data_IF_468664036397
#
_entry.id   IF_468664036397
#
_cell.length_a   1.000
_cell.length_b   1.000
_cell.length_c   1.000
_cell.angle_alpha   90.00
_cell.angle_beta   90.00
_cell.angle_gamma   90.00
#
_symmetry.space_group_name_H-M   'P 1'
#
loop_
_entity.id
_entity.type
_entity.pdbx_description
1 polymer ?
#
# COMPACT_ATOMS: atom_id res chain seq x y z
N UNK A 1 17.45 -23.01 12.83
CA UNK A 1 18.94 -22.26 12.73
C UNK A 1 18.83 -21.62 11.18
N UNK A 2 19.53 -20.24 11.19
CA UNK A 2 19.92 -19.62 10.66
C UNK A 2 21.62 -19.68 9.81
N UNK A 3 21.76 -19.79 8.41
CA UNK A 3 22.68 -19.87 7.55
C UNK A 3 23.04 -18.85 6.87
N UNK A 4 24.33 -18.36 6.60
CA UNK A 4 24.34 -17.72 5.79
C UNK A 4 26.15 -17.69 5.20
N UNK A 5 26.02 -18.31 3.77
CA UNK A 5 27.58 -18.74 3.49
C UNK A 5 28.07 -19.25 4.67
N UNK A 6 27.18 -20.51 4.48
CA UNK A 6 27.37 -21.68 5.08
C UNK A 6 28.23 -21.45 6.82
N UNK A 7 27.52 -20.51 7.00
CA UNK A 7 27.57 -20.34 8.60
C UNK A 7 26.53 -20.28 9.80
N UNK A 8 26.40 -20.93 10.71
CA UNK A 8 25.42 -20.52 11.14
C UNK A 8 25.50 -19.08 12.47
N UNK A 9 23.71 -18.02 11.99
CA UNK A 9 24.31 -16.96 12.84
C UNK A 9 23.06 -17.17 13.30
N UNK A 10 23.66 -16.52 14.73
CA UNK A 10 22.33 -16.27 15.36
C UNK A 10 21.68 -14.36 15.41
N UNK A 11 20.75 -14.36 15.00
CA UNK A 11 19.42 -12.91 14.83
C UNK A 11 19.16 -12.13 15.74
N UNK A 12 19.86 -12.24 16.74
CA UNK A 12 19.40 -11.18 18.16
C UNK A 12 19.19 -10.08 18.26
N UNK A 13 19.10 -9.27 16.43
CA UNK A 13 19.15 -7.96 16.41
C UNK A 13 19.14 -7.33 15.01
N UNK A 14 18.61 -6.48 14.78
CA UNK A 14 18.73 -5.64 13.48
C UNK A 14 20.47 -5.89 13.00
N UNK A 15 20.97 -5.16 13.87
CA UNK A 15 22.34 -5.39 13.21
C UNK A 15 23.16 -5.95 13.11
N UNK A 16 23.18 -7.32 13.42
CA UNK A 16 23.60 -8.50 13.69
C UNK A 16 23.18 -9.19 11.50
N UNK A 17 21.74 -8.56 11.20
CA UNK A 17 21.51 -8.88 10.13
C UNK A 17 22.27 -7.76 9.09
N UNK A 18 22.28 -6.55 9.40
CA UNK A 18 22.94 -6.06 8.45
C UNK A 18 24.95 -6.47 8.57
N UNK A 19 25.15 -6.33 9.77
CA UNK A 19 26.64 -6.85 9.78
C UNK A 19 26.72 -8.61 8.87
N UNK A 20 25.69 -9.00 8.46
CA UNK A 20 25.64 -10.39 7.65
C UNK A 20 25.54 -9.78 6.59
N UNK A 21 25.16 -8.91 5.91
CA UNK A 21 24.84 -8.28 4.51
C UNK A 21 23.55 -8.70 4.01
N UNK A 22 22.62 -8.56 5.03
CA UNK A 22 20.83 -8.79 4.62
C UNK A 22 20.64 -7.20 5.01
N UNK A 23 19.07 -7.03 3.56
CA UNK A 23 18.77 -5.16 3.65
C UNK A 23 17.25 -5.86 4.02
N UNK A 24 16.87 -4.97 4.15
CA UNK A 24 14.96 -5.44 4.59
C UNK A 24 14.66 -3.87 4.01
N UNK A 25 13.66 -4.24 2.98
CA UNK A 25 12.46 -3.21 3.09
C UNK A 25 11.19 -3.22 2.85
N UNK A 26 10.59 -2.77 3.70
CA UNK A 26 9.52 -2.56 4.76
C UNK A 26 8.70 -2.23 4.41
N UNK A 27 7.68 -2.90 3.97
CA UNK A 27 5.94 -2.55 3.55
C UNK A 27 5.25 -1.25 3.85
N UNK A 28 5.93 -0.27 4.60
CA UNK A 28 5.61 1.38 5.23
C UNK A 28 7.21 1.82 5.24
N UNK A 29 7.61 2.44 4.32
CA UNK A 29 8.72 2.99 4.28
C UNK A 29 9.37 3.69 5.19
N UNK A 30 10.28 3.74 5.69
CA UNK A 30 10.97 3.52 7.00
C UNK A 30 11.67 5.52 6.60
N UNK A 31 11.33 5.91 5.33
CA UNK A 31 11.55 7.21 4.93
C UNK A 31 11.59 8.34 6.11
N UNK A 32 12.86 9.78 6.39
CA UNK A 32 12.37 10.69 6.74
C UNK A 32 12.19 12.22 6.13
N UNK A 33 10.86 12.13 5.85
CA UNK A 33 10.30 13.05 4.76
C UNK A 33 10.62 14.21 4.14
N UNK A 34 11.20 15.28 6.02
CA UNK A 34 11.89 16.31 5.50
C UNK A 34 13.50 16.43 4.87
N UNK A 35 13.79 15.21 4.69
CA UNK A 35 15.24 15.14 4.37
C UNK A 35 15.23 14.75 3.21
N UNK A 36 16.26 14.88 2.24
CA UNK A 36 16.64 14.54 1.01
C UNK A 36 16.67 13.13 0.71
N UNK A 37 16.66 12.95 -0.39
CA UNK A 37 17.35 11.37 -1.00
C UNK A 37 18.59 11.39 -0.60
N UNK A 38 19.66 11.86 -0.41
CA UNK A 38 20.58 11.41 -0.21
C UNK A 38 21.07 11.52 1.44
N UNK A 39 20.57 12.39 2.42
CA UNK A 39 20.28 12.29 3.54
C UNK A 39 19.76 10.71 4.06
N UNK A 40 18.71 10.46 3.24
CA UNK A 40 17.78 9.45 3.57
C UNK A 40 18.58 8.14 3.57
N UNK A 41 19.35 8.06 2.51
CA UNK A 41 20.47 6.96 2.19
C UNK A 41 21.57 6.81 3.61
N UNK A 42 22.29 7.83 3.25
CA UNK A 42 23.57 8.00 4.63
C UNK A 42 23.06 7.40 5.80
N UNK A 43 22.08 7.95 6.49
CA UNK A 43 21.27 7.86 7.71
C UNK A 43 21.99 6.75 8.32
N UNK A 44 22.83 6.91 9.25
CA UNK A 44 23.56 6.28 10.43
C UNK A 44 24.36 5.73 9.99
N UNK A 45 25.30 6.31 8.74
CA UNK A 45 26.39 5.59 7.92
C UNK A 45 26.85 7.00 7.34
N UNK A 46 27.11 8.05 7.84
CA UNK A 46 27.56 9.74 7.39
C UNK A 46 28.84 9.13 7.05
N UNK A 47 29.04 9.46 5.85
CA UNK A 47 30.55 10.07 5.37
C UNK A 47 30.73 11.04 5.94
N UNK A 48 32.10 10.83 6.84
CA UNK A 48 32.43 12.53 7.70
C UNK A 48 33.87 12.93 7.27
N UNK A 49 33.30 14.43 7.32
CA UNK A 49 34.83 15.07 7.29
C UNK A 49 35.75 15.34 8.66
N UNK A 50 37.07 15.96 8.18
CA UNK A 50 38.18 16.26 9.51
C UNK A 50 36.72 16.59 10.52
N UNK A 51 37.19 16.73 11.81
CA UNK A 51 36.01 17.08 12.94
C UNK A 51 34.72 16.35 13.28
N UNK A 52 34.67 15.36 12.68
CA UNK A 52 33.18 14.53 12.58
C UNK A 52 31.53 15.58 11.65
N UNK A 53 32.41 16.51 11.07
CA UNK A 53 31.02 16.93 10.32
C UNK A 53 30.71 16.22 9.03
N UNK A 54 29.36 16.03 8.33
CA UNK A 54 29.48 15.28 7.47
C UNK A 54 29.38 16.01 6.16
N UNK A 55 30.02 14.76 5.04
CA UNK A 55 30.44 14.85 3.77
C UNK A 55 29.38 14.75 2.95
N UNK A 56 28.40 16.04 2.95
CA UNK A 56 27.05 15.78 2.08
C UNK A 56 27.33 15.72 0.90
N UNK A 57 28.83 16.62 -0.02
CA UNK A 57 28.92 16.42 -1.44
C UNK A 57 29.48 14.79 -1.70
N UNK A 58 30.31 14.05 -0.76
CA UNK A 58 30.76 12.45 -1.08
C UNK A 58 29.53 11.56 -0.54
N UNK A 59 28.71 11.94 -0.04
CA UNK A 59 27.76 11.36 0.10
C UNK A 59 26.31 11.34 -1.56
N UNK A 60 26.41 12.90 -1.98
CA UNK A 60 25.55 12.60 -3.14
C UNK A 60 26.35 11.80 -4.09
N UNK A 61 27.42 12.13 -4.54
CA UNK A 61 28.55 11.58 -5.39
C UNK A 61 28.23 9.94 -5.07
N UNK A 62 28.57 9.57 -4.25
CA UNK A 62 28.14 7.97 -3.55
C UNK A 62 26.69 7.50 -4.51
N UNK A 63 25.66 8.31 -3.77
CA UNK A 63 24.45 8.09 -3.70
C UNK A 63 24.81 7.95 -5.81
N UNK A 64 24.87 8.72 -6.06
CA UNK A 64 24.78 8.84 -7.44
C UNK A 64 25.44 7.48 -8.12
N UNK A 65 26.12 7.64 -8.01
CA UNK A 65 27.50 5.98 -7.83
C UNK A 65 26.55 4.62 -8.19
N UNK A 66 26.43 4.80 -6.77
CA UNK A 66 24.94 3.33 -6.78
C UNK A 66 23.48 3.25 -7.60
N UNK A 67 23.09 4.52 -7.93
CA UNK A 67 21.96 4.63 -8.11
C UNK A 67 22.00 4.20 -9.85
N UNK A 68 23.31 4.51 -10.21
CA UNK A 68 24.14 4.46 -11.56
C UNK A 68 24.02 2.97 -11.66
N UNK A 69 25.09 2.44 -11.02
CA UNK A 69 25.32 0.78 -10.72
C UNK A 69 24.05 -0.23 -10.61
N UNK A 70 23.52 0.24 -10.49
CA UNK A 70 21.94 -0.42 -10.13
C UNK A 70 20.66 -0.13 -10.93
N UNK A 71 20.94 0.84 -12.13
CA UNK A 71 19.82 1.59 -13.13
C UNK A 71 18.95 2.14 -11.75
N UNK A 72 18.96 2.49 -10.67
CA UNK A 72 18.12 3.29 -9.63
C UNK A 72 17.84 4.49 -9.32
N UNK A 73 17.41 5.12 -10.84
CA UNK A 73 18.12 6.46 -11.01
C UNK A 73 17.43 7.47 -9.66
N UNK A 74 18.20 8.03 -8.98
CA UNK A 74 16.80 9.10 -8.71
C UNK A 74 17.75 10.73 -7.98
N UNK A 75 16.83 11.12 -7.19
CA UNK A 75 17.92 12.64 -7.45
C UNK A 75 18.02 12.54 -6.21
N UNK A 76 19.56 12.88 -5.43
CA UNK A 76 19.95 13.35 -4.61
C UNK A 76 19.85 14.20 -3.37
N UNK A 77 19.14 15.47 -4.39
CA UNK A 77 18.91 16.55 -3.61
C UNK A 77 17.57 16.75 -3.80
N UNK A 78 16.78 16.22 -4.02
CA UNK A 78 15.33 16.03 -4.07
C UNK A 78 14.87 15.35 -2.60
N UNK A 79 13.63 16.34 -1.97
CA UNK A 79 13.28 15.67 -0.64
C UNK A 79 12.57 14.53 -0.82
N UNK A 80 12.30 14.03 0.27
CA UNK A 80 11.31 12.53 0.13
C UNK A 80 9.87 12.94 -0.33
N UNK A 81 9.30 14.25 0.62
CA UNK A 81 7.98 14.53 0.62
C UNK A 81 7.63 15.14 -0.97
N UNK A 82 8.33 15.23 -1.67
CA UNK A 82 8.13 16.09 -3.09
C UNK A 82 8.52 14.85 -4.19
N UNK A 83 8.93 13.48 -3.85
CA UNK A 83 8.78 12.53 -4.69
C UNK A 83 7.85 10.90 -5.20
N UNK A 84 7.63 10.67 -5.48
CA UNK A 84 6.57 9.74 -6.09
C UNK A 84 6.84 8.36 -5.23
N UNK A 85 5.69 8.09 -4.61
CA UNK A 85 5.95 6.64 -4.15
C UNK A 85 6.61 5.47 -4.47
N UNK A 86 6.59 5.18 -5.51
CA UNK A 86 7.90 4.46 -6.27
C UNK A 86 9.19 4.73 -6.57
N UNK A 87 9.64 6.32 -6.60
CA UNK A 87 10.85 6.82 -6.29
C UNK A 87 10.95 6.51 -4.84
N UNK A 88 10.24 6.95 -3.64
CA UNK A 88 10.19 6.69 -2.41
C UNK A 88 10.67 4.71 -2.23
N UNK A 89 10.61 4.19 -2.86
CA UNK A 89 10.68 2.72 -2.83
C UNK A 89 12.22 2.27 -3.62
N UNK A 90 12.85 3.01 -4.72
CA UNK A 90 13.81 3.09 -5.20
C UNK A 90 15.27 3.70 -3.97
N UNK A 91 14.80 4.78 -3.27
CA UNK A 91 15.81 5.25 -2.09
C UNK A 91 15.53 4.23 -1.20
N UNK A 92 14.62 3.32 -0.70
CA UNK A 92 14.52 2.66 0.41
C UNK A 92 15.45 1.12 -0.10
N UNK A 93 15.63 0.98 -1.44
CA UNK A 93 16.15 -0.34 -1.77
C UNK A 93 17.71 0.51 -1.86
N UNK A 94 18.42 1.81 -2.52
CA UNK A 94 19.41 2.53 -2.35
C UNK A 94 19.98 2.38 -1.40
N UNK A 95 18.79 2.81 -0.22
CA UNK A 95 19.53 2.70 0.97
C UNK A 95 19.95 1.45 1.83
N UNK A 96 19.21 0.09 1.59
CA UNK A 96 19.74 -1.24 1.64
C UNK A 96 21.09 -1.46 1.13
N UNK A 97 21.63 -1.38 -0.05
CA UNK A 97 22.80 -1.18 -1.29
C UNK A 97 23.80 -0.36 -0.79
N UNK A 98 23.73 0.59 -0.25
CA UNK A 98 24.34 1.67 0.01
C UNK A 98 25.16 1.20 1.65
N UNK A 99 24.51 0.70 2.19
CA UNK A 99 25.00 -0.53 3.60
C UNK A 99 25.43 -1.77 3.11
N UNK A 100 25.85 -1.94 1.78
CA UNK A 100 26.48 -3.23 1.66
C UNK A 100 25.32 -4.46 1.64
N UNK A 101 24.25 -4.24 1.75
CA UNK A 101 23.04 -5.73 1.50
C UNK A 101 23.61 -6.44 0.51
N UNK A 102 23.79 -7.66 0.47
CA UNK A 102 23.75 -9.19 -0.15
C UNK A 102 22.51 -9.71 -0.33
N UNK A 103 21.64 -10.08 0.49
CA UNK A 103 20.53 -10.20 0.47
C UNK A 103 19.39 -9.43 0.84
N UNK A 104 18.64 -9.08 -0.23
CA UNK A 104 17.24 -7.74 -0.19
C UNK A 104 16.34 -8.55 0.36
N UNK A 105 15.82 -8.33 1.24
CA UNK A 105 14.35 -8.88 2.29
C UNK A 105 13.26 -7.78 1.45
N UNK A 106 12.19 -7.92 0.55
CA UNK A 106 11.59 -7.07 -0.01
C UNK A 106 10.04 -7.38 0.83
N UNK A 107 9.44 -6.59 1.34
CA UNK A 107 7.75 -6.66 2.23
C UNK A 107 6.88 -5.97 1.46
N UNK A 108 5.99 -7.00 0.94
CA UNK A 108 4.35 -6.71 0.16
C UNK A 108 5.40 -5.09 -0.76
N UNK A 109 6.16 -5.24 -1.71
CA UNK A 109 6.95 -4.15 -2.29
C UNK A 109 6.07 -3.36 -3.31
N UNK A 110 5.10 -3.88 -3.81
CA UNK A 110 4.07 -3.32 -4.54
C UNK A 110 2.58 -2.96 -4.05
N UNK A 111 2.55 -3.07 -2.62
CA UNK A 111 1.03 -2.81 -2.29
C UNK A 111 0.44 -1.62 -2.76
N UNK A 112 1.53 -0.13 -2.75
CA UNK A 112 0.81 0.99 -3.32
C UNK A 112 1.74 1.61 -4.32
N UNK A 113 2.48 0.51 -5.94
CA UNK A 113 2.62 0.73 -6.71
C UNK A 113 1.28 1.01 -7.80
N UNK A 114 1.69 1.48 -8.87
CA UNK A 114 1.09 1.58 -10.03
C UNK A 114 1.36 0.55 -11.16
N UNK A 115 0.78 -0.09 -11.73
CA UNK A 115 0.81 -1.60 -12.56
C UNK A 115 2.50 -0.92 -13.31
N UNK A 116 2.72 0.00 -13.75
CA UNK A 116 3.75 0.54 -14.81
C UNK A 116 5.16 0.66 -13.75
N UNK A 117 4.81 1.09 -12.39
CA UNK A 117 6.11 0.87 -11.16
C UNK A 117 6.35 -0.77 -11.01
N UNK A 118 5.11 -1.40 -11.24
CA UNK A 118 5.65 -3.06 -10.58
C UNK A 118 6.43 -3.43 -11.81
N UNK A 119 6.02 -2.94 -12.70
CA UNK A 119 7.03 -3.54 -14.01
C UNK A 119 8.58 -3.42 -13.65
N UNK A 120 8.44 -2.08 -13.39
CA UNK A 120 9.94 -1.16 -13.34
C UNK A 120 10.86 -1.82 -11.80
N UNK A 121 10.04 -2.39 -10.89
CA UNK A 121 10.60 -3.33 -9.59
C UNK A 121 11.02 -4.62 -10.25
N UNK A 122 10.32 -5.29 -11.34
CA UNK A 122 10.42 -6.30 -11.50
C UNK A 122 11.95 -6.33 -12.13
N UNK A 123 12.03 -5.67 -12.95
CA UNK A 123 13.37 -4.90 -13.81
C UNK A 123 14.34 -4.84 -12.95
N UNK A 124 14.18 -3.91 -11.77
CA UNK A 124 15.42 -3.60 -10.73
C UNK A 124 15.81 -4.89 -10.34
N UNK A 125 14.65 -6.32 -9.53
CA UNK A 125 15.05 -6.62 -8.81
C UNK A 125 16.10 -7.82 -9.81
N UNK A 126 15.14 -8.16 -11.30
CA UNK A 126 16.28 -9.01 -12.15
C UNK A 126 17.65 -8.57 -12.53
N UNK A 127 18.00 -6.78 -12.44
CA UNK A 127 19.09 -6.82 -12.57
C UNK A 127 20.29 -6.46 -11.27
N UNK A 128 19.49 -6.87 -10.08
CA UNK A 128 19.83 -6.94 -8.59
C UNK A 128 20.58 -8.51 -8.64
N UNK A 129 19.30 -9.37 -9.08
CA UNK A 129 20.17 -10.86 -9.32
C UNK A 129 21.51 -10.98 -10.04
N UNK A 130 21.39 -10.71 -11.32
CA UNK A 130 22.30 -10.46 -12.76
C UNK A 130 23.83 -9.84 -12.05
N UNK A 131 23.58 -8.45 -10.61
CA UNK A 131 24.47 -8.68 -10.31
C UNK A 131 25.10 -9.36 -9.16
N UNK A 132 24.50 -10.46 -8.72
CA UNK A 132 24.85 -11.78 -7.85
C UNK A 132 24.35 -11.57 -6.24
N UNK A 133 23.35 -10.11 -6.18
CA UNK A 133 22.73 -10.34 -4.98
C UNK A 133 21.19 -11.36 -5.06
N UNK A 134 21.29 -11.84 -3.79
CA UNK A 134 19.81 -12.48 -3.85
C UNK A 134 18.98 -11.59 -3.24
N UNK A 135 17.57 -11.99 -3.44
CA UNK A 135 16.40 -11.17 -3.36
C UNK A 135 15.41 -12.28 -2.83
N UNK A 136 14.59 -11.94 -1.68
CA UNK A 136 13.69 -12.34 -0.95
C UNK A 136 12.16 -11.67 -1.08
N UNK A 137 10.62 -12.16 -1.50
CA UNK A 137 10.00 -11.23 -1.96
C UNK A 137 9.28 -11.83 -1.08
N UNK A 138 8.11 -11.44 -0.35
CA UNK A 138 7.20 -11.68 0.51
C UNK A 138 5.92 -10.45 -0.02
N UNK A 139 5.05 -11.39 -0.88
CA UNK A 139 3.41 -11.22 -1.11
C UNK A 139 2.82 -11.78 -1.19
N UNK A 140 1.65 -11.62 -1.47
CA UNK A 140 0.06 -12.45 -1.62
C UNK A 140 0.00 -12.49 -2.93
N UNK A 141 0.70 -11.92 -4.39
CA UNK A 141 0.33 -11.59 -5.45
C UNK A 141 0.71 -12.59 -6.16
N UNK A 142 0.02 -13.40 -6.81
CA UNK A 142 0.75 -14.52 -7.37
C UNK A 142 1.25 -13.93 -9.01
N UNK A 143 0.49 -13.14 -9.30
CA UNK A 143 1.28 -12.74 -10.81
C UNK A 143 2.61 -12.03 -10.50
N UNK A 144 2.89 -11.51 -9.55
CA UNK A 144 4.14 -11.40 -9.30
C UNK A 144 5.29 -11.95 -8.79
N UNK A 145 4.75 -12.99 -7.75
CA UNK A 145 5.34 -14.33 -7.85
C UNK A 145 5.71 -14.98 -9.41
N UNK A 146 4.89 -15.33 -10.27
CA UNK A 146 5.35 -15.42 -11.48
C UNK A 146 5.85 -14.63 -12.05
N UNK A 147 6.02 -13.64 -12.16
CA UNK A 147 6.73 -12.79 -13.02
C UNK A 147 8.14 -12.48 -12.48
N UNK A 148 8.65 -12.59 -11.24
CA UNK A 148 10.09 -12.46 -10.65
C UNK A 148 10.85 -13.01 -9.87
N UNK A 149 10.32 -14.32 -9.25
CA UNK A 149 10.99 -15.62 -8.46
C UNK A 149 10.87 -16.46 -9.37
N UNK A 150 12.06 -17.28 -8.76
CA UNK A 150 12.57 -18.73 -9.82
C UNK A 150 11.89 -19.93 -8.27
N UNK A 151 11.68 -19.79 -7.25
CA UNK A 151 11.30 -20.54 -6.24
C UNK A 151 10.39 -19.75 -5.63
N UNK A 152 8.82 -20.44 -5.32
CA UNK A 152 8.34 -20.06 -4.10
C UNK A 152 8.05 -20.79 -3.06
N UNK A 153 8.24 -20.49 -1.70
CA UNK A 153 8.37 -21.29 -0.44
C UNK A 153 6.59 -20.57 -0.16
N UNK A 154 5.75 -21.75 0.55
CA UNK A 154 4.01 -21.37 0.87
C UNK A 154 4.65 -21.72 2.24
N UNK A 155 4.07 -20.51 2.76
CA UNK A 155 3.77 -20.87 4.89
C UNK A 155 2.79 -20.62 4.99
N UNK A 156 1.81 -21.36 5.42
CA UNK A 156 0.69 -21.61 6.04
C UNK A 156 0.35 -21.39 7.48
N UNK A 157 -0.40 -20.79 8.61
CA UNK A 157 -0.79 -20.45 9.41
C UNK A 157 0.54 -21.09 10.74
N UNK A 158 1.50 -19.93 10.26
CA UNK A 158 3.32 -20.16 10.66
C UNK A 158 3.79 -21.52 10.37
N UNK A 159 2.80 -22.73 9.58
CA UNK A 159 3.76 -23.71 8.85
C UNK A 159 4.26 -23.72 8.02
N UNK A 160 5.53 -24.01 7.45
CA UNK A 160 6.11 -24.44 6.26
C UNK A 160 4.96 -25.92 5.30
N UNK A 161 5.07 -25.08 4.17
CA UNK A 161 4.20 -26.04 3.22
C UNK A 161 4.54 -27.02 2.44
N UNK A 162 5.45 -26.00 1.23
CA UNK A 162 5.66 -26.59 0.14
C UNK A 162 7.29 -25.51 0.07
N UNK A 163 7.90 -25.63 -0.88
CA UNK A 163 8.62 -24.98 -1.86
C UNK A 163 9.05 -25.42 -3.09
N UNK A 164 8.24 -24.68 -4.32
CA UNK A 164 8.60 -25.12 -5.68
C UNK A 164 8.66 -24.32 -6.44
N UNK A 165 9.53 -25.03 -7.67
CA UNK A 165 9.97 -24.00 -8.78
C UNK A 165 8.81 -23.11 -9.74
N UNK A 166 8.93 -21.94 -9.73
CA UNK A 166 7.58 -20.76 -10.31
C UNK A 166 7.52 -21.25 -11.55
N UNK A 167 8.27 -21.94 -12.79
CA UNK A 167 8.42 -22.11 -13.84
C UNK A 167 7.47 -23.49 -14.00
N UNK A 168 7.30 -24.14 -13.08
CA UNK A 168 6.55 -25.35 -13.16
C UNK A 168 5.37 -25.75 -12.55
N UNK A 169 4.99 -24.36 -11.87
CA UNK A 169 3.67 -24.39 -11.01
C UNK A 169 3.18 -22.81 -12.05
N UNK A 170 1.66 -23.05 -11.70
CA UNK A 170 0.44 -22.38 -11.98
C UNK A 170 -0.01 -21.78 -11.02
N UNK A 171 -0.73 -20.55 -11.18
CA UNK A 171 -1.35 -19.84 -10.05
C UNK A 171 -2.45 -20.37 -9.18
N UNK A 172 -3.18 -20.99 -9.86
CA UNK A 172 -4.15 -21.73 -9.31
C UNK A 172 -3.48 -22.75 -8.63
N UNK A 173 -2.55 -23.81 -8.86
CA UNK A 173 -2.06 -24.30 -7.55
C UNK A 173 -1.24 -23.71 -6.32
N UNK A 174 -0.77 -22.34 -7.00
CA UNK A 174 -0.05 -21.62 -5.65
C UNK A 174 -1.11 -20.86 -5.00
N UNK A 175 -1.91 -20.58 -5.61
CA UNK A 175 -3.57 -20.33 -4.40
C UNK A 175 -3.72 -21.46 -4.07
N UNK A 176 -3.99 -22.27 -4.05
CA UNK A 176 -4.38 -23.63 -3.30
C UNK A 176 -3.49 -24.05 -2.31
N UNK A 177 -2.07 -23.78 -2.39
CA UNK A 177 -1.35 -24.34 -1.09
C UNK A 177 -1.37 -23.01 -0.57
N UNK A 178 -1.54 -22.10 -0.71
CA UNK A 178 -1.35 -20.43 0.35
C UNK A 178 -3.19 -20.90 0.91
N UNK A 179 -4.25 -21.25 0.47
CA UNK A 179 -5.21 -21.38 1.21
C UNK A 179 -5.78 -22.68 1.79
N UNK A 180 -5.33 -23.82 1.62
CA UNK A 180 -5.30 -24.95 1.71
C UNK A 180 -6.61 -26.08 1.20
N UNK A 181 -7.29 -24.74 -0.10
CA UNK A 181 -8.10 -25.68 -0.52
C UNK A 181 -8.42 -24.99 -2.18
N UNK A 182 -8.52 -25.76 -2.98
CA UNK A 182 -9.21 -25.34 -4.26
C UNK A 182 -9.69 -24.17 -4.32
N UNK A 183 -9.00 -23.17 -4.81
CA UNK A 183 -9.66 -21.92 -4.87
C UNK A 183 -10.41 -21.84 -6.28
N UNK A 184 -11.70 -21.40 -6.38
CA UNK A 184 -12.23 -20.59 -7.30
C UNK A 184 -12.50 -19.32 -7.33
N UNK A 185 -11.56 -18.60 -8.14
CA UNK A 185 -11.72 -17.38 -8.43
C UNK A 185 -12.67 -16.86 -9.32
N UNK A 186 -13.61 -17.53 -10.18
CA UNK A 186 -14.99 -17.23 -10.48
C UNK A 186 -16.32 -17.34 -9.60
N UNK A 187 -16.40 -15.70 -9.10
CA UNK A 187 -17.90 -15.74 -8.46
C UNK A 187 -19.35 -16.31 -9.14
N UNK A 188 -19.70 -17.49 -8.77
CA UNK A 188 -20.91 -17.78 -9.03
C UNK A 188 -22.09 -15.96 -8.63
N UNK A 189 -22.14 -15.64 -9.67
CA UNK A 189 -22.90 -14.43 -9.23
C UNK A 189 -24.15 -14.61 -10.35
N UNK A 190 -25.32 -14.49 -9.73
CA UNK A 190 -26.70 -14.23 -11.01
C UNK A 190 -26.20 -13.32 -11.64
N UNK A 191 -27.56 -13.23 -12.87
CA UNK A 191 -27.37 -11.80 -13.77
C UNK A 191 -28.26 -10.65 -12.21
N UNK A 192 -27.42 -9.88 -12.78
CA UNK A 192 -27.56 -8.27 -11.49
C UNK A 192 -29.01 -8.30 -12.77
N UNK A 193 -30.13 -7.18 -11.86
CA UNK A 193 -31.66 -7.22 -12.04
C UNK A 193 -31.87 -5.51 -11.37
N UNK A 194 -30.92 -4.56 -12.15
CA UNK A 194 -30.86 -3.39 -11.33
C UNK A 194 -32.41 -2.98 -12.02
N UNK A 195 -32.97 -2.20 -10.28
CA UNK A 195 -34.47 -1.19 -11.04
C UNK A 195 -34.00 0.26 -10.62
N UNK A 196 -34.78 0.52 -9.51
CA UNK A 196 -35.11 2.18 -9.45
C UNK A 196 -33.52 3.25 -9.10
N UNK A 197 -33.21 4.22 -9.43
CA UNK A 197 -32.16 5.12 -8.52
C UNK A 197 -32.32 4.64 -7.11
N UNK A 198 -31.23 4.33 -6.67
CA UNK A 198 -30.85 4.93 -4.67
C UNK A 198 -29.79 5.89 -5.07
N UNK A 199 -28.84 5.86 -5.45
CA UNK A 199 -28.32 7.12 -5.47
C UNK A 199 -27.78 7.98 -6.48
N UNK A 200 -27.86 8.97 -6.35
CA UNK A 200 -27.76 10.19 -7.83
C UNK A 200 -26.68 11.33 -7.41
N UNK A 201 -25.88 11.58 -8.00
CA UNK A 201 -25.30 12.73 -8.23
C UNK A 201 -24.99 13.24 -9.31
N UNK A 202 -25.06 14.31 -9.40
CA UNK A 202 -25.19 15.57 -9.97
C UNK A 202 -24.28 16.79 -10.26
N UNK A 203 -23.26 17.02 -11.49
CA UNK A 203 -22.89 18.12 -11.51
C UNK A 203 -21.96 18.41 -10.41
N UNK A 204 -21.48 17.18 -9.74
CA UNK A 204 -21.00 17.34 -8.15
C UNK A 204 -18.92 18.28 -8.06
N UNK A 205 -18.83 19.34 -7.46
CA UNK A 205 -17.80 20.08 -7.59
C UNK A 205 -17.41 19.78 -5.79
N UNK A 206 -16.06 19.54 -6.29
CA UNK A 206 -15.25 19.53 -4.76
C UNK A 206 -13.96 19.79 -5.06
N UNK A 207 -13.04 20.66 -3.69
CA UNK A 207 -11.93 21.17 -3.50
C UNK A 207 -11.16 20.18 -2.36
N UNK A 208 -9.89 20.01 -2.40
CA UNK A 208 -9.13 19.93 -1.74
C UNK A 208 -8.77 20.91 -0.39
N UNK A 209 -8.16 20.64 0.59
CA UNK A 209 -7.55 21.77 1.54
C UNK A 209 -6.87 23.15 0.92
N UNK A 210 -6.21 22.84 -0.59
CA UNK A 210 -5.38 23.83 -0.83
C UNK A 210 -6.59 24.33 -2.21
N UNK A 211 -7.58 24.15 -2.12
CA UNK A 211 -8.50 24.89 -2.62
C UNK A 211 -8.49 24.30 -4.77
N UNK A 212 -7.73 23.17 -4.82
CA UNK A 212 -8.04 22.73 -6.02
C UNK A 212 -8.76 21.80 -6.33
N UNK A 213 -9.55 21.64 -7.11
CA UNK A 213 -10.75 21.06 -7.48
C UNK A 213 -10.44 19.98 -8.00
N UNK A 214 -10.83 18.27 -7.27
CA UNK A 214 -10.28 17.24 -7.37
C UNK A 214 -11.33 16.56 -7.52
N UNK A 215 -12.48 16.84 -7.46
CA UNK A 215 -13.92 16.51 -8.43
C UNK A 215 -14.33 17.36 -9.13
N UNK A 216 -14.53 17.39 -10.18
CA UNK A 216 -15.24 18.22 -11.01
C UNK A 216 -15.79 18.14 -12.27
N UNK A 217 -17.21 18.41 -11.69
CA UNK A 217 -18.23 18.27 -12.83
C UNK A 217 -18.90 16.38 -12.64
N UNK A 218 -18.50 15.64 -11.26
CA UNK A 218 -19.28 14.22 -11.60
C UNK A 218 -20.89 14.22 -11.37
N UNK A 219 -21.13 13.31 -12.40
CA UNK A 219 -22.40 12.95 -12.15
C UNK A 219 -22.22 10.82 -12.60
N UNK A 220 -23.32 10.74 -10.94
CA UNK A 220 -23.57 9.59 -11.73
C UNK A 220 -24.17 8.92 -10.93
N UNK A 221 -25.14 7.76 -11.21
CA UNK A 221 -26.18 7.19 -10.79
C UNK A 221 -26.09 5.55 -10.36
N UNK A 222 -26.55 5.62 -9.15
CA UNK A 222 -26.54 4.07 -8.74
C UNK A 222 -27.96 3.56 -8.73
N UNK A 223 -28.37 2.10 -8.78
CA UNK A 223 -29.58 1.67 -9.32
C UNK A 223 -29.69 0.45 -7.91
N UNK A 224 -30.99 0.22 -7.38
CA UNK A 224 -30.99 -0.84 -6.35
C UNK A 224 -30.46 -2.19 -6.77
N UNK A 225 -29.69 -3.11 -6.71
CA UNK A 225 -29.35 -4.28 -6.82
C UNK A 225 -28.07 -4.34 -7.59
N UNK A 226 -27.54 -3.25 -7.94
CA UNK A 226 -26.17 -2.13 -9.01
C UNK A 226 -24.83 -2.49 -8.25
N UNK A 227 -23.98 -3.11 -8.70
CA UNK A 227 -22.33 -2.74 -7.99
C UNK A 227 -22.01 -2.03 -8.98
N UNK A 228 -21.31 -0.53 -8.77
CA UNK A 228 -20.82 0.37 -9.64
C UNK A 228 -19.26 0.44 -9.27
N UNK A 229 -18.47 -0.07 -10.08
CA UNK A 229 -16.89 0.12 -9.77
C UNK A 229 -16.52 1.64 -10.34
N UNK A 230 -15.88 2.40 -9.06
CA UNK A 230 -15.25 3.16 -9.58
C UNK A 230 -13.65 3.29 -9.72
N UNK A 231 -13.08 3.17 -10.86
CA UNK A 231 -11.73 2.97 -11.22
C UNK A 231 -10.57 4.58 -11.12
N UNK A 232 -9.82 4.65 -10.38
CA UNK A 232 -8.83 5.31 -10.77
C UNK A 232 -7.71 5.40 -10.01
N UNK A 233 -6.72 6.17 -10.29
CA UNK A 233 -4.74 5.58 -9.55
C UNK A 233 -4.95 6.86 -8.32
N UNK A 234 -4.43 6.95 -7.24
CA UNK A 234 -4.09 7.16 -6.20
C UNK A 234 -4.23 8.76 -6.33
N UNK A 235 -5.00 9.62 -5.46
CA UNK A 235 -5.20 11.67 -5.60
C UNK A 235 -6.16 11.77 -6.50
N UNK A 236 -6.88 11.10 -7.62
CA UNK A 236 -7.52 11.35 -8.12
C UNK A 236 -9.14 11.48 -7.71
N UNK A 237 -9.76 11.77 -6.66
CA UNK A 237 -10.29 12.33 -6.18
C UNK A 237 -11.60 11.63 -5.44
N UNK A 238 -10.98 9.53 -5.62
CA UNK A 238 -11.78 9.01 -4.88
C UNK A 238 -12.37 8.89 -3.66
N UNK A 239 -11.19 9.45 -2.68
CA UNK A 239 -11.38 9.96 -1.03
C UNK A 239 -11.88 10.72 -0.61
N UNK A 240 -11.72 12.11 -1.80
CA UNK A 240 -12.57 13.22 -1.26
C UNK A 240 -14.12 12.94 -1.80
N UNK A 241 -14.66 12.11 -2.93
CA UNK A 241 -15.82 11.62 -3.13
C UNK A 241 -16.70 11.08 -2.23
N UNK A 242 -15.56 9.89 -1.52
CA UNK A 242 -16.21 9.11 -0.51
C UNK A 242 -16.16 10.17 0.97
N UNK A 243 -15.53 11.38 1.14
CA UNK A 243 -15.53 12.21 2.20
C UNK A 243 -17.35 12.89 1.77
N UNK A 244 -17.04 13.52 0.87
CA UNK A 244 -18.33 13.65 0.96
C UNK A 244 -19.77 13.00 0.85
N UNK A 245 -19.65 11.80 0.14
CA UNK A 245 -20.70 11.30 0.18
C UNK A 245 -21.12 10.22 1.85
N UNK A 246 -19.66 10.81 3.11
CA UNK A 246 -20.45 10.45 4.37
C UNK A 246 -19.97 11.48 5.11
N UNK A 247 -19.94 12.89 4.29
CA UNK A 247 -19.87 13.94 5.21
C UNK A 247 -19.16 13.91 5.78
N UNK A 248 -18.14 13.95 5.59
CA UNK A 248 -16.62 14.09 6.19
C UNK A 248 -16.22 15.66 5.29
N UNK A 249 -16.53 15.70 4.12
CA UNK A 249 -16.24 16.82 3.25
C UNK A 249 -17.76 17.40 2.71
N UNK A 250 -17.46 19.11 2.55
CA UNK A 250 -18.51 19.49 2.07
C UNK A 250 -18.00 19.82 0.52
N UNK A 251 -18.97 19.37 -0.31
CA UNK A 251 -19.22 19.83 -1.60
C UNK A 251 -19.43 21.26 -1.79
N UNK A 252 -18.50 21.78 -2.98
CA UNK A 252 -18.63 23.15 -3.50
C UNK A 252 -20.02 23.98 -4.06
N UNK A 253 -20.19 22.16 -5.05
CA UNK A 253 -21.29 22.71 -5.90
C UNK A 253 -22.38 21.17 -6.30
N UNK A 254 -23.16 21.35 -6.99
CA UNK A 254 -23.56 19.94 -7.03
C UNK A 254 -24.79 19.71 -6.48
N UNK A 255 -25.76 18.18 -6.48
CA UNK A 255 -26.54 17.40 -6.06
C UNK A 255 -26.27 15.79 -5.81
N UNK A 256 -26.71 15.60 -3.89
CA UNK A 256 -26.35 14.27 -3.94
C UNK A 256 -27.97 14.15 -3.41
N UNK A 257 -28.20 12.58 -4.01
CA UNK A 257 -30.02 12.53 -3.58
C UNK A 257 -29.49 10.47 -3.31
N UNK A 258 -30.59 10.12 -2.54
CA UNK A 258 -30.13 9.13 -2.47
C UNK A 258 -32.10 8.88 -1.72
N UNK A 259 -32.33 7.72 -2.48
CA UNK A 259 -34.02 7.71 -2.45
C UNK A 259 -34.61 8.36 -2.85
N UNK A 260 -34.40 9.85 -4.02
CA UNK A 260 -34.72 10.82 -4.37
C UNK A 260 -34.51 12.18 -2.99
N UNK A 261 -34.08 11.63 -1.75
CA UNK A 261 -34.35 12.40 -0.53
C UNK A 261 -32.39 13.28 -0.80
N UNK A 262 -32.97 14.75 -0.64
CA UNK A 262 -32.06 15.45 -0.84
C UNK A 262 -30.33 15.40 0.42
N UNK A 263 -29.29 15.26 0.46
CA UNK A 263 -28.38 14.69 1.41
C UNK A 263 -27.43 15.45 1.02
N UNK A 264 -27.17 16.86 0.62
CA UNK A 264 -25.91 17.25 0.10
C UNK A 264 -25.35 17.86 1.18
N UNK A 265 -24.04 18.35 1.47
CA UNK A 265 -23.61 18.80 2.96
C UNK A 265 -24.30 18.06 4.32
N UNK A 266 -25.00 17.41 4.19
CA UNK A 266 -25.79 16.68 5.18
C UNK A 266 -24.85 16.62 6.58
N UNK A 267 -24.75 16.22 7.79
CA UNK A 267 -24.06 15.37 8.99
C UNK A 267 -23.56 13.81 8.88
N UNK A 268 -22.57 13.80 8.82
CA UNK A 268 -22.55 12.06 8.82
C UNK A 268 -23.46 11.27 9.61
N UNK A 269 -24.54 11.62 10.79
CA UNK A 269 -25.30 10.72 11.16
C UNK A 269 -26.76 10.59 10.14
N UNK A 270 -26.82 12.11 9.77
CA UNK A 270 -28.35 12.29 8.86
C UNK A 270 -27.94 11.46 7.75
N UNK A 271 -26.83 11.52 6.96
CA UNK A 271 -25.99 10.31 5.94
C UNK A 271 -26.50 9.30 6.46
N UNK A 272 -25.69 8.53 7.07
CA UNK A 272 -25.76 7.04 7.83
C UNK A 272 -27.46 6.83 8.03
N UNK A 273 -28.17 7.81 8.21
CA UNK A 273 -29.62 7.39 8.86
C UNK A 273 -30.72 6.76 7.53
N UNK A 274 -29.96 8.00 6.59
CA UNK A 274 -30.62 7.79 5.14
C UNK A 274 -29.64 6.65 4.30
N UNK A 275 -29.22 5.91 4.50
CA UNK A 275 -28.76 4.31 4.12
C UNK A 275 -27.51 4.47 3.69
N UNK A 276 -26.43 5.66 3.52
CA UNK A 276 -25.57 5.48 3.26
C UNK A 276 -24.19 4.98 4.23
N UNK A 277 -23.56 3.80 4.29
CA UNK A 277 -22.92 3.32 5.04
C UNK A 277 -21.39 3.31 4.13
N UNK A 278 -20.15 3.24 4.88
CA UNK A 278 -19.14 3.31 3.97
C UNK A 278 -18.03 2.13 5.37
N UNK A 279 -16.99 1.21 4.14
CA UNK A 279 -16.14 1.01 5.25
C UNK A 279 -14.69 1.54 4.59
N UNK A 280 -14.14 2.33 5.78
CA UNK A 280 -13.06 3.15 5.15
C UNK A 280 -11.92 2.67 4.97
N UNK A 281 -10.89 3.20 4.28
CA UNK A 281 -9.42 2.22 3.49
C UNK A 281 -8.65 1.89 4.63
N UNK A 282 -8.82 2.79 5.29
CA UNK A 282 -7.62 2.88 6.40
C UNK A 282 -8.65 2.67 7.58
N UNK A 283 -8.84 1.20 7.85
CA UNK A 283 -9.61 0.35 9.14
C UNK A 283 -9.01 0.62 10.10
N UNK A 284 -7.49 1.23 10.49
CA UNK A 284 -7.47 1.08 12.02
C UNK A 284 -7.27 2.49 12.19
N UNK A 285 -7.23 3.10 11.54
CA UNK A 285 -7.07 5.02 11.34
C UNK A 285 -8.76 5.09 11.25
N UNK A 286 -10.09 4.95 10.58
CA UNK A 286 -11.00 5.45 10.84
C UNK A 286 -11.92 4.72 10.31
N UNK A 287 -11.74 3.16 10.94
CA UNK A 287 -12.77 2.05 10.95
C UNK A 287 -13.45 1.28 12.14
N UNK A 288 -12.20 1.22 13.19
CA UNK A 288 -12.33 0.54 14.28
C UNK A 288 -11.86 1.41 15.24
N UNK A 289 -12.00 0.62 16.46
CA UNK A 289 -11.55 1.45 17.93
C UNK A 289 -11.03 0.43 18.17
N UNK A 290 -9.52 -0.17 17.99
CA UNK A 290 -8.45 -1.03 18.54
C UNK A 290 -8.43 -1.32 19.71
N UNK A 291 -9.06 -0.94 20.79
CA UNK A 291 -9.25 -1.35 21.90
C UNK A 291 -10.21 -1.93 22.59
N UNK A 292 -11.36 -1.58 21.49
CA UNK A 292 -12.98 -2.42 21.64
C UNK A 292 -12.70 -3.55 21.08
N UNK A 293 -13.81 -4.52 21.75
CA UNK A 293 -14.11 -5.64 21.34
C UNK A 293 -14.19 -5.83 20.07
N UNK A 294 -14.82 -7.00 18.91
CA UNK A 294 -15.38 -7.23 17.90
C UNK A 294 -17.19 -6.49 18.43
N UNK A 295 -17.67 -7.44 18.77
CA UNK A 295 -19.07 -7.09 19.52
C UNK A 295 -19.29 -5.11 19.88
N UNK A 296 -18.46 -4.60 20.65
CA UNK A 296 -18.88 -3.15 20.69
C UNK A 296 -18.31 -2.57 19.42
N UNK A 297 -17.13 -2.58 18.61
CA UNK A 297 -16.98 -1.99 17.36
C UNK A 297 -18.31 -2.38 16.40
N UNK A 298 -18.88 -3.82 16.54
CA UNK A 298 -20.03 -3.77 15.72
C UNK A 298 -21.21 -2.75 16.00
N UNK A 299 -21.50 -2.59 17.43
CA UNK A 299 -22.35 -1.69 17.46
C UNK A 299 -21.96 -0.24 17.38
N UNK A 300 -20.90 0.13 17.27
CA UNK A 300 -20.71 1.80 17.48
C UNK A 300 -21.38 2.13 16.93
N UNK A 301 -21.47 2.38 15.84
CA UNK A 301 -22.60 3.37 14.74
C UNK A 301 -23.88 3.00 15.24
N UNK A 302 -24.81 2.36 15.96
CA UNK A 302 -26.23 2.18 16.49
C UNK A 302 -26.14 1.97 17.93
N UNK A 303 -25.26 2.51 18.94
CA UNK A 303 -25.13 2.47 20.47
C UNK A 303 -26.29 2.81 20.70
N UNK A 304 -27.06 3.91 20.10
CA UNK A 304 -28.17 4.23 20.80
C UNK A 304 -29.48 3.72 20.61
N UNK A 305 -29.34 2.42 20.00
CA UNK A 305 -30.71 1.51 19.52
C UNK A 305 -30.92 0.82 20.90
N UNK A 306 -32.23 0.57 21.57
CA UNK A 306 -32.94 0.51 22.21
C UNK A 306 -32.30 -1.24 22.56
N UNK A 307 -32.24 -1.92 21.08
CA UNK A 307 -31.74 -3.40 21.15
C UNK A 307 -30.34 -3.40 21.33
N UNK A 308 -29.36 -2.31 21.63
CA UNK A 308 -28.20 -2.29 22.17
C UNK A 308 -27.75 -1.54 23.89
N UNK A 309 -28.67 -0.60 24.00
CA UNK A 309 -28.78 0.24 25.13
C UNK A 309 -30.05 0.55 25.67
N UNK A 310 -30.26 0.09 26.70
CA UNK A 310 -31.28 0.55 27.77
C UNK A 310 -31.50 1.71 28.03
N UNK A 311 -30.29 3.11 28.27
CA UNK A 311 -30.87 4.27 28.23
C UNK A 311 -29.45 5.10 27.92
N UNK A 312 -29.18 5.02 26.94
CA UNK A 312 -28.61 6.09 25.57
C UNK A 312 -27.38 5.85 25.98
#
# INVERSE_FOLDING_TARGET
>A
EIYINEKLVNMDNPNVAIANGIGMVHQHFMLVQPFTVAQNIILGVEPTKGLGSIDINKAIEDVKAISEKYGLYVDPNAKIEDISVGMQQRVEILKALYRGAEILILDEPTAVLTPQEIQELIQIIRNLTKEGKSVIIITHKLKEIKAAADHCTIIRRGKYIDTVKVSDTTEDELAAMMVGREVNFKVDKKEARPTSNVLEIKDLLVKDSRKVSVVDGLSLEVKAGEILGIAGIDGNGQSELVEVLTGFRKAESGSIKVNSKELNNKKPKEIFDNGIKNIPEDRHKRGLILDFTVAENTVLQNYKDPRFSKNG
#
